data_IF_593781552073
#
_entry.id   IF_593781552073
#
_cell.length_a   1.000
_cell.length_b   1.000
_cell.length_c   1.000
_cell.angle_alpha   90.00
_cell.angle_beta   90.00
_cell.angle_gamma   90.00
#
_symmetry.space_group_name_H-M   'P 1'
#
loop_
_entity.id
_entity.type
_entity.pdbx_description
1 polymer ?
#
# COMPACT_ATOMS: atom_id res chain seq x y z
N UNK A 1 28.99 66.11 10.35
CA UNK A 1 29.41 64.95 9.98
C UNK A 1 29.63 64.21 11.42
N UNK A 2 29.06 62.90 11.44
CA UNK A 2 28.02 62.10 10.99
C UNK A 2 27.81 61.09 12.06
N UNK A 3 26.55 61.56 12.31
CA UNK A 3 25.38 61.06 12.88
C UNK A 3 24.62 59.91 11.58
N UNK A 4 24.83 60.20 10.49
CA UNK A 4 24.96 59.17 9.53
C UNK A 4 25.73 58.38 9.28
N UNK A 5 27.48 57.95 9.99
CA UNK A 5 27.95 57.17 9.63
C UNK A 5 27.50 56.07 10.84
N UNK A 6 27.13 56.20 11.85
CA UNK A 6 26.63 55.46 13.41
C UNK A 6 25.27 54.83 12.65
N UNK A 7 24.35 55.04 12.01
CA UNK A 7 22.81 54.74 11.51
C UNK A 7 23.87 53.49 10.43
N UNK A 8 24.35 53.95 9.44
CA UNK A 8 24.87 52.92 8.14
C UNK A 8 25.74 52.05 8.60
N UNK A 9 26.21 52.15 9.82
CA UNK A 9 27.46 50.65 10.33
C UNK A 9 26.36 49.51 10.53
N UNK A 10 25.04 49.79 11.19
CA UNK A 10 24.55 48.28 11.67
C UNK A 10 23.57 47.89 10.33
N UNK A 11 23.45 48.72 9.33
CA UNK A 11 22.52 48.57 7.78
C UNK A 11 23.70 47.88 7.06
N UNK A 12 24.88 48.62 7.15
CA UNK A 12 25.92 47.56 6.21
C UNK A 12 26.26 46.12 6.59
N UNK A 13 26.10 45.72 8.01
CA UNK A 13 26.31 45.01 8.31
C UNK A 13 24.92 43.74 8.29
N UNK A 14 23.69 44.01 7.99
CA UNK A 14 22.62 43.59 8.27
C UNK A 14 22.87 43.45 6.39
N UNK A 15 23.13 44.21 5.40
CA UNK A 15 23.68 43.95 4.18
C UNK A 15 24.30 42.87 4.25
N UNK A 16 25.57 42.67 4.43
CA UNK A 16 26.78 41.47 4.43
C UNK A 16 26.16 40.39 4.95
N UNK A 17 25.29 40.53 6.26
CA UNK A 17 24.22 39.16 6.55
C UNK A 17 23.59 38.66 5.81
N UNK A 18 23.09 39.29 4.40
CA UNK A 18 21.73 39.44 3.88
C UNK A 18 22.50 38.46 2.42
N UNK A 19 23.23 39.34 2.28
CA UNK A 19 24.60 38.26 1.16
C UNK A 19 25.20 36.70 1.25
N UNK A 20 24.63 36.44 2.63
CA UNK A 20 26.34 35.21 2.62
C UNK A 20 24.73 33.87 2.87
N UNK A 21 24.00 33.87 2.58
CA UNK A 21 23.06 32.67 2.39
C UNK A 21 23.16 31.47 1.68
N UNK A 22 24.15 30.93 1.72
CA UNK A 22 24.94 29.63 1.33
C UNK A 22 23.50 28.92 0.76
N UNK A 23 23.20 28.81 -0.33
CA UNK A 23 21.87 27.93 -1.09
C UNK A 23 22.54 26.25 -0.71
N UNK A 24 22.21 25.56 0.99
CA UNK A 24 22.53 24.38 0.14
C UNK A 24 21.78 23.50 -0.72
N UNK A 25 22.43 23.44 -1.39
CA UNK A 25 21.73 22.49 -3.07
C UNK A 25 22.06 21.27 -2.86
N UNK A 26 20.93 20.18 -2.75
CA UNK A 26 21.67 18.80 -2.59
C UNK A 26 21.45 18.60 -3.95
N UNK A 27 22.54 17.55 -4.80
CA UNK A 27 22.74 16.56 -6.12
C UNK A 27 22.62 15.39 -5.99
N UNK A 28 21.74 14.70 -6.78
CA UNK A 28 21.65 13.52 -6.59
C UNK A 28 22.96 12.89 -7.58
N UNK A 29 23.66 11.76 -7.62
CA UNK A 29 24.71 11.54 -8.34
C UNK A 29 24.54 10.25 -9.27
N UNK A 30 24.00 9.50 -10.00
CA UNK A 30 24.02 8.39 -10.81
C UNK A 30 25.10 7.91 -11.59
N UNK A 31 25.65 6.93 -10.75
CA UNK A 31 27.35 6.73 -11.86
C UNK A 31 26.67 5.18 -12.61
N UNK A 32 26.53 5.63 -14.26
CA UNK A 32 26.33 4.59 -14.63
C UNK A 32 28.05 3.75 -15.33
N UNK A 33 27.74 2.66 -15.80
CA UNK A 33 28.89 1.43 -16.19
C UNK A 33 30.03 1.75 -16.92
N UNK A 34 30.35 2.66 -17.40
CA UNK A 34 30.84 3.14 -18.33
C UNK A 34 31.45 4.74 -17.76
N UNK A 35 31.23 4.49 -16.47
CA UNK A 35 31.34 5.96 -15.51
C UNK A 35 31.26 7.40 -15.66
N UNK A 36 30.19 7.29 -16.65
CA UNK A 36 29.22 8.49 -16.77
C UNK A 36 28.67 8.86 -15.42
N UNK A 37 28.60 10.31 -15.09
CA UNK A 37 27.64 10.72 -13.91
C UNK A 37 26.55 11.87 -14.33
N UNK A 38 25.30 11.16 -13.98
CA UNK A 38 24.40 11.85 -14.24
C UNK A 38 23.96 12.70 -12.47
N UNK A 39 23.97 13.86 -12.99
CA UNK A 39 23.46 14.71 -11.88
C UNK A 39 22.37 15.13 -11.91
N UNK A 40 21.33 14.96 -11.21
CA UNK A 40 20.06 15.57 -11.04
C UNK A 40 19.81 16.19 -9.86
N UNK A 41 19.35 17.56 -9.93
CA UNK A 41 19.84 18.31 -9.11
C UNK A 41 17.93 18.61 -8.45
N UNK A 42 18.30 18.54 -6.70
CA UNK A 42 17.10 18.33 -6.59
C UNK A 42 16.16 19.92 -5.98
N UNK A 43 15.74 20.40 -7.03
CA UNK A 43 14.76 21.48 -6.59
C UNK A 43 13.76 21.33 -5.74
N UNK A 44 13.60 22.60 -4.71
CA UNK A 44 12.78 22.41 -3.72
C UNK A 44 11.73 22.84 -4.66
N UNK A 45 11.16 22.93 -5.30
CA UNK A 45 10.24 23.41 -6.37
C UNK A 45 9.37 21.94 -6.48
N UNK A 46 10.01 20.81 -6.53
CA UNK A 46 9.43 19.61 -6.61
C UNK A 46 9.06 18.74 -6.09
N UNK A 47 9.69 19.20 -4.42
CA UNK A 47 9.30 18.35 -3.48
C UNK A 47 7.59 18.50 -3.42
N UNK A 48 6.98 17.49 -3.90
CA UNK A 48 5.60 17.05 -3.03
C UNK A 48 5.88 16.25 -1.70
N UNK A 49 5.27 16.81 -1.21
CA UNK A 49 5.29 16.33 0.12
C UNK A 49 4.33 15.24 0.25
N UNK A 50 4.67 13.99 0.34
CA UNK A 50 3.56 12.92 0.62
C UNK A 50 2.58 13.44 1.70
N UNK A 51 1.61 14.20 2.35
CA UNK A 51 0.89 14.63 3.03
C UNK A 51 0.11 13.40 3.70
N UNK A 52 0.74 12.71 4.59
CA UNK A 52 -0.34 11.32 5.15
C UNK A 52 -1.82 11.90 5.85
N UNK A 53 -2.36 11.49 4.92
CA UNK A 53 -4.02 11.65 4.91
C UNK A 53 -4.73 11.17 5.99
N UNK A 54 -5.07 11.64 7.25
CA UNK A 54 -5.69 11.47 7.87
C UNK A 54 -6.37 10.25 7.59
N UNK A 55 -6.52 9.37 9.06
CA UNK A 55 -7.52 8.10 8.81
C UNK A 55 -8.73 8.30 8.47
N UNK A 56 -9.65 8.51 7.66
CA UNK A 56 -10.77 8.85 6.94
C UNK A 56 -11.84 7.71 7.87
N UNK A 57 -12.65 8.16 8.55
CA UNK A 57 -14.12 7.06 9.03
C UNK A 57 -14.77 6.37 7.90
N UNK A 58 -14.90 5.46 8.38
CA UNK A 58 -16.03 5.16 7.03
C UNK A 58 -17.27 5.56 6.65
N UNK A 59 -17.63 6.35 7.11
CA UNK A 59 -18.99 7.27 6.85
C UNK A 59 -18.61 8.55 5.67
N UNK A 60 -17.16 8.17 5.56
CA UNK A 60 -17.16 9.81 4.26
C UNK A 60 -15.99 9.23 3.37
N UNK A 61 -17.09 8.61 2.57
CA UNK A 61 -17.03 8.51 0.64
C UNK A 61 -17.38 9.57 0.64
N UNK A 62 -16.46 10.83 0.49
CA UNK A 62 -17.00 12.40 -0.98
C UNK A 62 -16.17 12.20 -1.66
N UNK A 63 -16.72 11.53 -2.74
CA UNK A 63 -16.66 11.78 -4.23
C UNK A 63 -16.04 13.00 -4.91
N UNK A 64 -15.09 12.93 -5.42
CA UNK A 64 -14.62 14.23 -6.19
C UNK A 64 -13.34 13.83 -6.53
N UNK A 65 -13.15 13.97 -8.35
CA UNK A 65 -11.91 13.87 -8.99
C UNK A 65 -11.27 12.57 -9.21
N UNK A 66 -10.98 13.46 -10.43
CA UNK A 66 -9.98 12.40 -11.08
C UNK A 66 -8.28 11.45 -10.82
N UNK A 67 -8.44 11.92 -9.56
CA UNK A 67 -7.00 11.02 -9.05
C UNK A 67 -7.72 9.98 -7.83
N UNK A 68 -6.52 8.95 -8.42
CA UNK A 68 -6.81 7.82 -7.36
C UNK A 68 -6.57 7.62 -6.29
N UNK A 69 -8.28 7.62 -5.77
CA UNK A 69 -8.23 7.60 -4.18
C UNK A 69 -7.62 6.36 -3.05
N UNK A 70 -6.58 6.42 -2.95
CA UNK A 70 -5.70 5.61 -2.55
C UNK A 70 -6.33 5.14 -0.92
N UNK A 71 -7.51 4.25 -0.27
CA UNK A 71 -8.15 3.63 0.36
C UNK A 71 -6.54 3.59 1.76
N UNK A 72 -6.33 4.41 2.82
CA UNK A 72 -5.41 4.07 3.85
C UNK A 72 -6.37 3.18 5.22
N UNK A 73 -6.27 1.89 5.17
CA UNK A 73 -6.70 1.35 6.08
C UNK A 73 -5.84 1.39 7.34
N UNK A 74 -6.67 1.27 8.57
CA UNK A 74 -5.70 0.97 9.97
C UNK A 74 -5.13 -0.03 10.04
N UNK A 75 -3.81 -0.22 11.16
CA UNK A 75 -2.68 -1.05 11.63
C UNK A 75 -3.62 -2.52 11.99
N UNK A 76 -4.78 -2.50 12.30
CA UNK A 76 -5.57 -3.44 13.27
C UNK A 76 -6.74 -3.69 12.49
N UNK A 77 -6.39 -3.58 11.06
CA UNK A 77 -7.48 -3.93 10.09
C UNK A 77 -7.28 -4.89 9.06
N UNK A 78 -7.72 -5.93 8.56
CA UNK A 78 -7.59 -6.84 7.87
C UNK A 78 -7.34 -6.01 6.34
N UNK A 79 -6.51 -6.27 5.56
CA UNK A 79 -5.93 -6.10 4.38
C UNK A 79 -5.79 -7.89 3.19
N UNK A 80 -6.94 -7.62 2.52
CA UNK A 80 -7.01 -8.91 2.04
C UNK A 80 -5.65 -9.23 0.74
N UNK A 81 -5.08 -9.82 0.60
CA UNK A 81 -3.36 -9.89 -0.19
C UNK A 81 -4.26 -11.26 -1.49
N UNK A 82 -4.29 -12.49 -0.93
CA UNK A 82 -4.98 -13.24 -2.00
C UNK A 82 -5.48 -14.22 -1.37
N UNK A 83 -7.20 -15.02 -1.72
CA UNK A 83 -7.79 -15.83 -1.62
C UNK A 83 -8.06 -16.76 -2.66
N UNK A 84 -7.71 -18.39 -2.26
CA UNK A 84 -8.17 -19.24 -3.47
C UNK A 84 -9.14 -19.97 -2.60
N UNK A 85 -9.96 -20.62 -3.04
CA UNK A 85 -11.38 -21.80 -2.94
C UNK A 85 -11.23 -22.58 -4.08
N UNK A 86 -11.04 -23.99 -3.27
CA UNK A 86 -10.50 -25.11 -4.15
C UNK A 86 -10.17 -26.61 -3.63
N UNK A 87 -9.63 -27.16 -4.39
CA UNK A 87 -8.96 -28.37 -3.97
C UNK A 87 -7.26 -27.79 -4.50
N UNK A 88 -6.61 -27.50 -4.02
CA UNK A 88 -4.78 -27.95 -4.37
C UNK A 88 -4.14 -29.13 -4.08
N UNK A 89 -5.11 -30.06 -4.45
CA UNK A 89 -4.41 -31.14 -4.83
C UNK A 89 -4.01 -31.19 -6.38
N UNK A 90 -3.00 -31.77 -6.74
CA UNK A 90 -2.09 -31.68 -8.11
C UNK A 90 -2.65 -32.97 -9.02
N UNK A 91 -3.56 -32.82 -9.84
CA UNK A 91 -3.94 -33.85 -10.59
C UNK A 91 -3.56 -33.75 -11.96
N UNK A 92 -2.62 -35.20 -12.14
CA UNK A 92 -2.25 -34.64 -13.79
C UNK A 92 -3.16 -35.34 -14.23
N UNK A 93 -3.57 -33.87 -15.26
CA UNK A 93 -4.35 -33.96 -16.27
C UNK A 93 -3.58 -34.85 -17.09
N UNK A 94 -4.51 -35.85 -18.22
CA UNK A 94 -4.00 -36.25 -19.56
C UNK A 94 -3.67 -35.44 -20.81
N UNK A 95 -2.72 -35.11 -21.20
CA UNK A 95 -1.59 -34.60 -21.85
C UNK A 95 -1.66 -33.40 -21.28
N UNK A 96 0.10 -33.79 -20.38
CA UNK A 96 0.85 -32.68 -19.72
C UNK A 96 0.38 -31.71 -19.25
N UNK A 97 -0.84 -30.94 -19.13
CA UNK A 97 -1.45 -30.17 -18.27
C UNK A 97 -2.20 -30.21 -17.27
N UNK A 98 -1.47 -29.04 -16.56
CA UNK A 98 -1.84 -29.27 -14.72
C UNK A 98 -3.21 -28.83 -14.97
N UNK A 99 -4.80 -29.18 -14.39
CA UNK A 99 -6.01 -28.57 -14.24
C UNK A 99 -6.02 -28.03 -12.61
N UNK A 100 -5.82 -26.68 -12.30
CA UNK A 100 -6.16 -26.29 -11.26
C UNK A 100 -7.24 -25.83 -11.22
N UNK A 101 -7.96 -26.47 -9.78
CA UNK A 101 -9.38 -26.67 -9.58
C UNK A 101 -9.76 -25.83 -8.16
N UNK A 102 -9.42 -24.49 -8.26
CA UNK A 102 -9.83 -23.28 -7.46
C UNK A 102 -10.13 -22.40 -7.90
N UNK A 103 -10.72 -21.20 -7.82
CA UNK A 103 -11.24 -19.89 -8.29
C UNK A 103 -10.57 -19.14 -7.12
N UNK A 104 -10.80 -17.94 -7.87
CA UNK A 104 -9.69 -16.94 -6.79
C UNK A 104 -11.18 -16.47 -6.33
N UNK A 105 -10.73 -15.89 -4.70
CA UNK A 105 -11.81 -15.85 -3.86
C UNK A 105 -11.26 -14.07 -3.45
N UNK A 106 -10.19 -13.36 -3.94
CA UNK A 106 -10.10 -12.53 -3.56
C UNK A 106 -10.86 -11.46 -3.81
N UNK A 107 -11.19 -11.03 -4.34
CA UNK A 107 -12.21 -9.82 -4.46
C UNK A 107 -13.61 -10.10 -3.57
N UNK A 108 -14.28 -11.03 -3.68
CA UNK A 108 -15.41 -11.82 -2.75
C UNK A 108 -15.02 -10.97 -1.15
N UNK A 109 -13.32 -11.57 -0.94
CA UNK A 109 -13.38 -11.75 0.52
C UNK A 109 -12.92 -10.40 0.82
N UNK A 110 -12.78 -9.53 0.24
CA UNK A 110 -11.78 -7.72 0.40
C UNK A 110 -13.61 -7.26 0.31
N UNK A 111 -14.40 -7.50 -0.79
CA UNK A 111 -16.13 -6.90 -0.37
C UNK A 111 -16.36 -7.32 1.59
N UNK A 112 -16.29 -8.45 1.77
CA UNK A 112 -16.67 -8.72 2.83
C UNK A 112 -15.55 -8.83 4.21
N UNK A 113 -14.25 -8.44 3.72
CA UNK A 113 -13.57 -8.45 4.98
C UNK A 113 -12.82 -7.20 4.91
N UNK A 114 -12.60 -6.41 3.88
CA UNK A 114 -11.35 -5.78 4.22
C UNK A 114 -11.78 -3.91 4.80
N UNK A 115 -10.83 -3.87 5.58
CA UNK A 115 -11.01 -2.57 6.50
C UNK A 115 -11.30 -3.03 8.44
N UNK A 116 -12.03 -4.43 8.24
CA UNK A 116 -12.97 -4.80 9.67
C UNK A 116 -11.37 -5.07 10.59
N UNK A 117 -11.49 -5.40 12.04
CA UNK A 117 -10.70 -5.91 12.63
C UNK A 117 -11.17 -7.19 13.03
N UNK A 118 -11.93 -8.10 12.48
CA UNK A 118 -12.40 -9.16 12.74
C UNK A 118 -13.55 -9.51 11.68
N UNK A 119 -13.07 -10.43 11.09
CA UNK A 119 -13.79 -11.28 9.61
C UNK A 119 -14.73 -12.49 9.89
N UNK A 120 -16.08 -12.72 9.77
CA UNK A 120 -16.47 -14.47 9.93
C UNK A 120 -16.87 -14.72 8.69
N UNK A 121 -16.37 -15.97 7.72
CA UNK A 121 -16.44 -16.27 6.49
C UNK A 121 -17.38 -17.85 6.66
N UNK A 122 -18.66 -18.36 6.31
CA UNK A 122 -18.86 -19.39 5.80
C UNK A 122 -18.11 -20.10 4.33
N UNK A 123 -17.51 -21.09 4.64
CA UNK A 123 -16.95 -21.66 3.55
C UNK A 123 -16.89 -22.03 2.97
N UNK A 124 -17.38 -21.91 1.24
CA UNK A 124 -18.76 -22.25 0.64
C UNK A 124 -18.38 -21.80 -0.88
N UNK A 125 -19.23 -22.58 -1.88
CA UNK A 125 -19.24 -22.12 -3.33
C UNK A 125 -20.19 -20.65 -3.32
N UNK A 126 -20.89 -20.33 -2.51
CA UNK A 126 -21.39 -18.94 -1.87
C UNK A 126 -19.89 -17.73 -2.53
N UNK A 127 -19.07 -18.17 -2.52
CA UNK A 127 -17.70 -17.53 -2.34
C UNK A 127 -17.25 -17.35 -3.79
N UNK A 128 -17.42 -18.15 -4.70
CA UNK A 128 -16.88 -18.09 -6.18
C UNK A 128 -17.65 -18.94 -7.20
N UNK A 129 -18.49 -19.59 -6.74
CA UNK A 129 -18.95 -21.08 -7.49
C UNK A 129 -18.39 -22.31 -6.68
N UNK A 130 -18.56 -23.29 -7.50
CA UNK A 130 -18.21 -25.24 -7.32
C UNK A 130 -16.55 -25.24 -8.45
N UNK A 131 -14.90 -24.75 -8.12
CA UNK A 131 -14.62 -25.37 -8.62
C UNK A 131 -14.02 -26.49 -9.12
N UNK A 132 -14.83 -27.82 -8.07
CA UNK A 132 -14.83 -29.35 -8.24
C UNK A 132 -15.96 -29.95 -7.75
N UNK A 133 -16.33 -30.13 -8.36
CA UNK A 133 -17.96 -30.66 -7.88
C UNK A 133 -17.69 -31.85 -7.45
N UNK A 134 -18.32 -32.16 -6.50
CA UNK A 134 -18.05 -33.65 -5.90
C UNK A 134 -16.64 -33.90 -4.86
N UNK A 135 -15.93 -33.23 -4.87
CA UNK A 135 -14.48 -33.29 -4.22
C UNK A 135 -14.83 -31.89 -3.01
N UNK A 136 -13.87 -32.67 -1.67
CA UNK A 136 -13.89 -31.86 -0.67
C UNK A 136 -13.11 -30.65 -1.08
N UNK A 137 -13.22 -29.00 -0.54
CA UNK A 137 -12.74 -27.96 -1.35
C UNK A 137 -12.05 -27.25 0.46
N UNK A 138 -11.25 -26.32 0.32
CA UNK A 138 -10.93 -25.37 1.08
C UNK A 138 -10.61 -24.02 0.70
N UNK A 139 -10.60 -23.30 2.02
CA UNK A 139 -10.22 -21.86 1.42
C UNK A 139 -9.29 -21.55 1.99
N UNK A 140 -8.55 -20.60 1.30
CA UNK A 140 -6.60 -20.43 1.76
C UNK A 140 -7.06 -19.15 1.45
N UNK A 141 -6.45 -18.01 2.79
CA UNK A 141 -6.45 -16.91 2.63
C UNK A 141 -5.25 -16.38 2.81
N UNK A 142 -4.51 -15.83 2.09
CA UNK A 142 -3.42 -14.82 2.48
C UNK A 142 -4.28 -12.99 2.98
N UNK A 143 -3.70 -12.84 3.83
CA UNK A 143 -4.05 -10.96 4.34
C UNK A 143 -2.96 -10.84 4.95
N UNK A 144 -2.95 -9.20 5.30
CA UNK A 144 -2.05 -8.31 6.49
C UNK A 144 -2.73 -8.07 7.20
N UNK A 145 -2.51 -7.46 8.60
CA UNK A 145 -2.67 -6.41 9.82
C UNK A 145 -1.14 -5.60 9.66
N UNK A 146 -1.87 -4.24 9.15
CA UNK A 146 -0.61 -3.56 9.20
C UNK A 146 0.51 -4.18 8.02
N UNK A 147 1.99 -4.25 8.76
CA UNK A 147 2.89 -5.03 8.08
C UNK A 147 2.77 -6.41 8.10
N UNK A 148 1.72 -6.97 9.04
CA UNK A 148 2.14 -8.36 9.08
C UNK A 148 1.31 -9.46 8.45
N UNK A 149 1.90 -9.80 7.74
CA UNK A 149 1.27 -11.06 6.77
C UNK A 149 0.49 -12.19 7.41
N UNK A 150 -0.36 -12.69 7.39
CA UNK A 150 -0.96 -14.09 7.78
C UNK A 150 -1.28 -15.09 6.87
N UNK A 151 -2.07 -16.32 7.41
CA UNK A 151 -2.62 -17.19 6.87
C UNK A 151 -3.64 -17.89 7.10
N UNK A 152 -4.55 -18.08 6.85
CA UNK A 152 -5.55 -18.72 7.33
C UNK A 152 -5.97 -20.29 5.71
N UNK A 153 -6.29 -21.02 6.63
CA UNK A 153 -7.18 -22.14 5.78
C UNK A 153 -8.01 -23.05 6.60
N UNK A 154 -9.16 -23.15 5.65
CA UNK A 154 -10.33 -23.48 6.84
C UNK A 154 -11.06 -24.89 5.69
N UNK A 155 -12.12 -25.79 5.92
CA UNK A 155 -12.94 -26.56 4.97
C UNK A 155 -13.67 -25.84 4.66
N UNK A 156 -14.43 -26.52 3.63
CA UNK A 156 -16.15 -26.57 3.18
C UNK A 156 -17.07 -26.97 4.23
N UNK A 157 -17.82 -25.77 4.43
CA UNK A 157 -18.97 -25.90 5.19
C UNK A 157 -18.73 -25.33 6.60
N UNK A 158 -17.53 -24.99 6.68
CA UNK A 158 -16.94 -24.48 8.07
C UNK A 158 -17.18 -22.93 7.93
N UNK A 159 -17.03 -22.50 9.35
CA UNK A 159 -16.37 -20.80 9.70
C UNK A 159 -15.22 -20.51 9.38
N UNK A 160 -14.89 -19.53 8.84
CA UNK A 160 -13.77 -19.47 8.88
C UNK A 160 -13.59 -17.96 9.72
N UNK A 161 -12.65 -17.40 10.77
CA UNK A 161 -12.10 -16.50 11.36
C UNK A 161 -10.94 -15.78 11.27
N UNK A 162 -11.62 -14.25 10.64
CA UNK A 162 -10.06 -13.73 10.16
C UNK A 162 -9.78 -12.49 11.65
N UNK A 163 -8.70 -12.11 11.69
CA UNK A 163 -8.59 -11.73 13.14
C UNK A 163 -7.53 -10.55 13.06
N UNK A 164 -7.49 -9.35 12.73
CA UNK A 164 -6.15 -8.09 13.35
C UNK A 164 -6.51 -7.89 15.09
N UNK A 165 -5.35 -7.50 15.66
CA UNK A 165 -5.26 -7.75 16.74
C UNK A 165 -5.63 -6.30 17.48
#
# INVERSE_FOLDING_TARGET
MNNLVRKMFPLVLILSAFVYVQDLSADMKITLKDGKVLTVPVSRENVESIEYSKPVDPDEVTLSGNNKTQVVYREDSIRIESAKYGNVSFELGNELGYKQYFCDAKEALTEMCEGADGCKIIVGSQICGDPYPGKGKYLYVEYSCGDKLKRAKNTQTEIMKLKCP
#
